data_IF_085973125357
#
_entry.id   IF_085973125357
#
_cell.length_a   1.000
_cell.length_b   1.000
_cell.length_c   1.000
_cell.angle_alpha   90.00
_cell.angle_beta   90.00
_cell.angle_gamma   90.00
#
_symmetry.space_group_name_H-M   'P 1'
#
loop_
_entity.id
_entity.type
_entity.pdbx_description
1 polymer ?
#
# COMPACT_ATOMS: atom_id res chain seq x y z
N UNK A 1 -8.76 -3.87 15.13
CA UNK A 1 -7.83 -3.84 16.20
C UNK A 1 -6.59 -3.53 15.28
N UNK A 2 -6.12 -2.20 15.25
CA UNK A 2 -4.76 -2.55 14.11
C UNK A 2 -3.41 -2.89 15.26
N UNK A 3 -2.74 -4.01 14.47
CA UNK A 3 -1.38 -4.30 15.09
C UNK A 3 -0.48 -5.11 13.84
N UNK A 4 0.68 -5.29 14.53
CA UNK A 4 1.77 -5.91 13.87
C UNK A 4 1.72 -7.35 13.56
N UNK A 5 1.91 -7.26 12.30
CA UNK A 5 1.26 -8.61 11.43
C UNK A 5 2.30 -9.84 12.34
N UNK A 6 1.54 -11.10 12.40
CA UNK A 6 2.59 -12.31 13.27
C UNK A 6 2.61 -13.29 11.75
N UNK A 7 3.94 -14.43 11.90
CA UNK A 7 4.16 -15.47 10.98
C UNK A 7 3.02 -15.90 10.23
N UNK A 8 1.76 -15.99 10.98
CA UNK A 8 0.87 -17.08 10.77
C UNK A 8 -0.23 -16.15 9.89
N UNK A 9 -0.26 -15.01 10.19
CA UNK A 9 -1.64 -14.12 9.22
C UNK A 9 -0.60 -13.85 8.00
N UNK A 10 0.42 -14.35 7.52
CA UNK A 10 1.35 -13.85 5.96
C UNK A 10 0.14 -14.55 5.21
N UNK A 11 -0.21 -15.95 5.08
CA UNK A 11 -1.18 -16.41 3.98
C UNK A 11 -2.26 -15.98 4.31
N UNK A 12 -3.13 -15.36 4.88
CA UNK A 12 -4.35 -14.55 4.73
C UNK A 12 -4.27 -13.53 4.58
N UNK A 13 -3.12 -12.71 4.09
CA UNK A 13 -2.80 -11.40 3.44
C UNK A 13 -3.33 -11.44 2.02
N UNK A 14 -2.44 -12.56 1.45
CA UNK A 14 -2.62 -13.08 -0.12
C UNK A 14 -3.91 -12.86 -0.14
N UNK A 15 -4.57 -13.90 0.54
CA UNK A 15 -6.19 -14.31 0.34
C UNK A 15 -7.14 -12.59 0.59
N UNK A 16 -6.59 -12.42 0.50
CA UNK A 16 -6.74 -10.49 1.40
C UNK A 16 -7.08 -9.44 0.27
N UNK A 17 -5.83 -9.70 -0.20
CA UNK A 17 -5.04 -8.66 -1.22
C UNK A 17 -5.91 -9.31 -2.89
N UNK A 18 -5.91 -10.36 -2.96
CA UNK A 18 -6.76 -10.93 -4.00
C UNK A 18 -8.22 -10.73 -4.06
N UNK A 19 -8.94 -10.09 -2.67
CA UNK A 19 -10.02 -10.08 -2.29
C UNK A 19 -10.35 -8.66 -2.93
N UNK A 20 -9.55 -7.72 -2.39
CA UNK A 20 -9.72 -6.53 -2.78
C UNK A 20 -9.30 -6.01 -4.20
N UNK A 21 -8.25 -6.93 -4.59
CA UNK A 21 -8.45 -6.38 -6.18
C UNK A 21 -9.27 -6.77 -6.91
N UNK A 22 -10.07 -8.02 -6.73
CA UNK A 22 -11.36 -8.20 -7.65
C UNK A 22 -12.04 -6.58 -8.37
N UNK A 23 -12.52 -6.01 -7.10
CA UNK A 23 -12.90 -4.43 -7.93
C UNK A 23 -11.98 -3.47 -8.80
N UNK A 24 -11.00 -4.51 -8.79
CA UNK A 24 -9.95 -3.30 -10.77
C UNK A 24 -10.67 -4.14 -12.15
N UNK A 25 -11.72 -5.37 -11.91
CA UNK A 25 -12.12 -5.76 -12.87
C UNK A 25 -13.68 -4.66 -13.10
N UNK A 26 -13.87 -4.23 -12.39
CA UNK A 26 -15.27 -3.54 -12.52
C UNK A 26 -14.61 -2.39 -13.43
N UNK A 27 -13.81 -1.64 -13.43
CA UNK A 27 -13.07 -0.54 -13.73
C UNK A 27 -11.93 -0.31 -15.47
N UNK A 28 -12.48 -2.27 -15.71
CA UNK A 28 -11.60 -2.89 -16.94
C UNK A 28 -9.59 -2.95 -16.60
N UNK A 29 -9.41 -2.48 -15.32
CA UNK A 29 -8.33 -3.45 -15.14
C UNK A 29 -8.21 -4.92 -14.82
N UNK A 30 -8.55 -5.89 -15.23
CA UNK A 30 -8.79 -7.41 -15.14
C UNK A 30 -7.26 -7.62 -14.76
N UNK A 31 -6.17 -7.33 -15.74
CA UNK A 31 -4.45 -7.80 -15.57
C UNK A 31 -4.26 -7.11 -14.03
N UNK A 32 -4.55 -6.27 -13.69
CA UNK A 32 -4.14 -5.88 -12.35
C UNK A 32 -4.89 -6.42 -11.18
N UNK A 33 -6.47 -7.08 -11.11
CA UNK A 33 -7.41 -7.84 -10.82
C UNK A 33 -6.68 -9.10 -10.63
N UNK A 34 -6.22 -9.36 -11.94
CA UNK A 34 -5.31 -10.86 -11.72
C UNK A 34 -3.82 -11.12 -11.42
N UNK A 35 -2.96 -10.06 -11.45
CA UNK A 35 -2.29 -10.02 -10.23
C UNK A 35 -1.87 -10.50 -9.64
N UNK A 36 -0.77 -10.96 -9.02
CA UNK A 36 -0.27 -12.40 -8.15
C UNK A 36 0.38 -11.57 -6.58
N UNK A 37 -0.37 -11.71 -5.57
CA UNK A 37 -0.06 -10.98 -4.81
C UNK A 37 1.52 -11.37 -3.86
N UNK A 38 2.05 -10.56 -3.76
CA UNK A 38 3.47 -11.06 -2.78
C UNK A 38 3.24 -12.43 -2.09
N UNK A 39 4.29 -13.18 -2.47
CA UNK A 39 4.50 -14.70 -1.69
C UNK A 39 4.88 -14.63 -0.20
N UNK A 40 4.53 -15.59 0.44
CA UNK A 40 4.74 -15.64 1.95
C UNK A 40 6.10 -15.29 2.47
N UNK A 41 7.00 -15.83 1.23
CA UNK A 41 8.63 -15.53 1.81
C UNK A 41 8.69 -13.95 1.11
N UNK A 42 8.26 -13.34 0.45
CA UNK A 42 8.46 -11.63 0.26
C UNK A 42 7.94 -11.15 0.99
N UNK A 43 6.53 -11.30 2.13
CA UNK A 43 5.99 -10.80 2.70
C UNK A 43 6.73 -10.68 4.10
N UNK A 44 7.77 -11.98 4.31
CA UNK A 44 8.53 -12.35 5.45
C UNK A 44 9.63 -11.11 6.07
N UNK A 45 10.36 -10.41 5.24
CA UNK A 45 10.74 -9.16 5.31
C UNK A 45 10.25 -8.18 6.16
N UNK A 46 9.17 -8.06 5.78
CA UNK A 46 8.13 -6.65 6.28
C UNK A 46 7.48 -6.94 7.44
N UNK A 47 7.54 -8.73 7.64
CA UNK A 47 6.60 -8.78 9.16
C UNK A 47 8.05 -8.25 10.09
N UNK A 48 8.92 -9.19 9.64
CA UNK A 48 10.08 -9.82 11.07
C UNK A 48 10.84 -7.94 11.15
N UNK A 49 10.58 -7.39 10.08
CA UNK A 49 11.17 -6.22 10.11
C UNK A 49 10.51 -4.74 10.85
N UNK A 50 8.91 -5.79 11.56
CA UNK A 50 8.13 -4.59 12.18
C UNK A 50 7.57 -3.36 10.89
N UNK A 51 7.21 -3.62 9.99
CA UNK A 51 6.98 -3.14 9.04
C UNK A 51 5.58 -3.53 8.11
N UNK A 52 4.78 -4.21 8.53
CA UNK A 52 3.52 -4.95 8.51
C UNK A 52 2.63 -4.99 9.00
N UNK A 53 1.12 -4.27 9.32
CA UNK A 53 0.31 -3.93 9.94
C UNK A 53 -0.80 -4.88 9.44
N UNK A 54 -1.69 -5.65 10.29
CA UNK A 54 -3.17 -6.00 10.16
C UNK A 54 -4.09 -5.18 10.87
N UNK A 55 -4.86 -5.23 10.24
CA UNK A 55 -5.85 -5.28 11.10
C UNK A 55 -7.32 -6.08 11.29
N UNK A 56 -7.49 -6.35 12.98
CA UNK A 56 -8.36 -7.18 12.63
C UNK A 56 -9.87 -7.22 13.17
N UNK A 57 -10.83 -7.69 12.81
CA UNK A 57 -12.22 -7.70 13.31
C UNK A 57 -12.86 -9.10 13.68
N UNK A 58 -13.31 -9.08 14.71
CA UNK A 58 -13.60 -10.75 15.21
C UNK A 58 -12.76 -11.98 15.20
N UNK A 59 -11.51 -11.37 15.68
CA UNK A 59 -10.50 -12.69 15.33
C UNK A 59 -9.67 -12.77 13.49
N UNK A 60 -10.44 -12.06 12.85
CA UNK A 60 -9.64 -12.21 11.56
C UNK A 60 -9.14 -10.86 11.18
N UNK A 61 -8.21 -11.13 10.41
CA UNK A 61 -7.65 -10.20 9.79
C UNK A 61 -8.33 -9.46 8.37
N UNK A 62 -8.66 -8.57 8.25
CA UNK A 62 -9.30 -7.52 7.41
C UNK A 62 -9.05 -6.16 6.53
N UNK A 63 -7.89 -5.76 6.59
CA UNK A 63 -6.81 -5.18 6.01
C UNK A 63 -5.72 -5.15 6.46
N UNK A 64 -4.57 -4.84 5.65
CA UNK A 64 -3.15 -4.94 6.12
C UNK A 64 -2.49 -3.69 5.02
N UNK A 65 -1.77 -3.71 5.93
CA UNK A 65 -0.66 -2.58 4.88
C UNK A 65 1.19 -3.07 5.23
N UNK A 66 2.24 -3.35 4.43
CA UNK A 66 3.19 -2.87 4.36
C UNK A 66 3.91 -1.83 3.81
N UNK A 67 5.05 -1.41 4.13
CA UNK A 67 6.16 -0.62 4.26
C UNK A 67 7.12 -0.41 4.10
N UNK A 68 8.24 0.09 3.43
CA UNK A 68 9.59 0.67 3.74
C UNK A 68 10.19 1.62 3.64
N UNK A 69 11.43 1.83 3.38
CA UNK A 69 12.22 3.24 3.86
C UNK A 69 12.81 3.47 2.40
N UNK A 70 12.10 4.61 1.53
CA UNK A 70 12.96 4.48 0.57
C UNK A 70 12.96 6.54 -0.13
N UNK A 71 14.00 6.28 -0.19
CA UNK A 71 14.73 8.14 -0.45
C UNK A 71 14.64 8.46 1.36
N UNK A 72 15.22 7.98 2.11
CA UNK A 72 14.87 8.65 3.56
C UNK A 72 13.23 8.83 3.78
N UNK A 73 12.20 8.55 3.29
CA UNK A 73 11.08 8.37 3.62
C UNK A 73 10.19 6.84 3.90
N UNK A 74 9.08 6.91 4.45
CA UNK A 74 8.37 6.09 4.69
C UNK A 74 7.83 6.08 3.14
N UNK A 75 7.71 4.38 2.90
CA UNK A 75 6.84 4.20 1.43
C UNK A 75 6.05 3.16 1.57
N UNK A 76 4.81 3.58 1.42
CA UNK A 76 3.34 2.55 1.08
C UNK A 76 4.05 1.13 0.23
N UNK A 77 4.46 0.37 0.22
CA UNK A 77 4.37 -0.91 -0.76
C UNK A 77 3.27 -1.34 -1.16
N UNK A 78 1.86 -1.57 -0.47
CA UNK A 78 0.79 -1.99 -0.15
C UNK A 78 0.09 -1.76 1.03
N UNK A 79 -1.37 -2.04 0.85
CA UNK A 79 -2.56 -1.16 1.71
C UNK A 79 -3.72 -1.96 0.80
N UNK A 80 -4.26 -3.17 1.48
CA UNK A 80 -5.44 -3.43 1.15
C UNK A 80 -6.43 -3.65 2.24
N UNK A 81 -7.63 -3.67 1.76
CA UNK A 81 -8.73 -4.11 2.89
C UNK A 81 -9.88 -4.58 2.27
N UNK A 82 -10.51 -5.90 2.77
CA UNK A 82 -11.54 -6.45 2.49
C UNK A 82 -13.04 -5.46 1.71
N UNK A 83 -13.42 -5.87 0.59
CA UNK A 83 -14.06 -4.93 0.26
C UNK A 83 -15.46 -4.93 1.14
N UNK A 84 -16.06 -6.18 2.17
CA UNK A 84 -17.05 -5.89 2.91
C UNK A 84 -16.86 -5.05 3.87
N UNK A 85 -15.29 -4.39 4.57
CA UNK A 85 -14.91 -3.79 5.80
C UNK A 85 -14.71 -2.65 4.49
N UNK A 86 -14.71 -2.27 3.59
CA UNK A 86 -14.74 -0.91 2.92
C UNK A 86 -15.21 0.11 3.53
N UNK A 87 -14.86 1.24 3.41
CA UNK A 87 -15.45 2.04 3.93
C UNK A 87 -15.63 2.73 5.18
N UNK A 88 -15.32 1.29 5.76
CA UNK A 88 -15.47 1.75 7.50
C UNK A 88 -13.49 2.42 8.32
N UNK A 89 -13.22 3.40 7.07
CA UNK A 89 -11.56 4.02 7.82
C UNK A 89 -11.01 3.17 8.37
N UNK A 90 -10.56 2.16 7.87
CA UNK A 90 -9.90 0.79 8.23
C UNK A 90 -7.90 1.04 7.42
N UNK A 91 -8.17 1.46 6.33
CA UNK A 91 -7.49 2.05 5.35
C UNK A 91 -6.16 3.02 5.82
N UNK A 92 -7.17 4.33 5.98
CA UNK A 92 -6.86 5.38 7.11
C UNK A 92 -6.16 5.06 8.58
N UNK A 93 -6.62 4.37 9.01
CA UNK A 93 -6.24 3.47 10.67
C UNK A 93 -4.70 3.07 10.09
N UNK A 94 -4.64 2.33 9.16
CA UNK A 94 -3.57 1.71 8.83
C UNK A 94 -2.23 2.70 8.47
N UNK A 95 -2.60 4.04 7.48
CA UNK A 95 -1.84 4.84 6.91
C UNK A 95 -1.69 5.69 8.00
N UNK A 96 -1.98 5.95 8.95
CA UNK A 96 -1.52 6.67 10.20
C UNK A 96 -0.51 6.22 11.50
N UNK A 97 -0.92 4.33 10.73
CA UNK A 97 0.08 3.18 11.92
C UNK A 97 1.13 3.77 11.16
N UNK A 98 1.44 3.91 9.51
CA UNK A 98 2.13 4.10 8.97
C UNK A 98 3.27 5.22 9.32
N UNK A 99 2.52 6.07 9.06
CA UNK A 99 3.08 7.36 9.99
C UNK A 99 3.41 7.45 11.25
N UNK A 100 3.06 6.96 12.63
CA UNK A 100 3.30 7.34 13.41
C UNK A 100 4.59 6.31 13.46
N UNK A 101 4.85 5.20 12.55
CA UNK A 101 6.07 4.43 12.39
C UNK A 101 7.43 5.08 11.64
N UNK A 102 6.96 6.12 10.81
CA UNK A 102 8.01 6.78 9.79
C UNK A 102 8.25 7.74 11.29
N UNK A 103 7.63 8.06 11.65
CA UNK A 103 7.85 9.52 12.76
C UNK A 103 9.11 9.12 13.63
N UNK A 104 8.47 7.71 14.30
CA UNK A 104 9.70 7.17 15.55
C UNK A 104 10.83 6.87 14.63
N UNK A 105 10.72 7.00 13.33
CA UNK A 105 12.37 6.91 12.51
C UNK A 105 12.52 8.12 12.20
N UNK A 106 12.50 9.16 12.52
CA UNK A 106 12.45 10.15 11.98
C UNK A 106 12.31 10.63 10.37
N UNK A 107 11.70 9.95 9.98
CA UNK A 107 11.25 10.24 8.74
C UNK A 107 10.17 11.24 8.23
N UNK A 108 10.55 11.89 7.33
CA UNK A 108 10.02 13.39 7.40
C UNK A 108 8.77 13.26 6.77
N UNK A 109 8.37 12.34 5.28
CA UNK A 109 6.94 11.81 4.74
C UNK A 109 6.93 10.74 4.48
N UNK A 110 5.59 10.38 4.25
CA UNK A 110 5.00 9.00 3.40
C UNK A 110 5.20 9.07 2.37
N UNK A 111 4.94 7.98 1.46
CA UNK A 111 5.07 8.15 -0.55
C UNK A 111 4.72 6.91 -0.82
N UNK A 112 3.84 6.54 -1.72
CA UNK A 112 3.35 5.67 -2.07
C UNK A 112 3.08 5.74 -3.98
N UNK A 113 3.21 4.82 -4.61
CA UNK A 113 2.75 4.92 -5.97
C UNK A 113 1.52 4.27 -5.94
N UNK A 114 0.45 4.46 -6.97
CA UNK A 114 -1.04 4.18 -7.36
C UNK A 114 -1.54 4.97 -8.65
N UNK A 115 -2.65 3.93 -8.93
CA UNK A 115 -3.46 4.82 -10.02
C UNK A 115 -4.24 5.88 -9.93
N UNK A 116 -3.66 6.86 -11.03
CA UNK A 116 -4.14 8.48 -11.01
C UNK A 116 -5.02 8.36 -10.82
N UNK A 117 -6.72 7.57 -11.70
CA UNK A 117 -7.92 7.69 -12.51
C UNK A 117 -8.70 7.12 -11.30
N UNK A 118 -8.00 6.44 -10.38
CA UNK A 118 -9.10 5.21 -9.95
C UNK A 118 -9.94 5.93 -8.54
N UNK A 119 -10.76 5.47 -8.48
CA UNK A 119 -11.45 6.56 -7.11
C UNK A 119 -11.16 5.95 -5.34
N UNK A 120 -10.80 4.98 -5.35
CA UNK A 120 -9.98 4.54 -4.61
C UNK A 120 -8.63 4.87 -4.40
N UNK A 121 -7.72 5.19 -5.46
CA UNK A 121 -6.08 5.09 -5.57
C UNK A 121 -6.16 6.68 -5.24
N UNK A 122 -5.30 7.27 -6.36
CA UNK A 122 -5.10 8.85 -6.29
C UNK A 122 -5.75 9.85 -5.31
N UNK A 123 -7.23 9.67 -6.34
CA UNK A 123 -8.45 10.51 -5.27
C UNK A 123 -8.55 10.56 -3.67
N UNK A 124 -8.49 9.08 -3.59
CA UNK A 124 -8.68 8.69 -2.09
C UNK A 124 -7.51 9.06 -1.26
N UNK A 125 -6.13 8.90 -1.83
CA UNK A 125 -4.79 9.16 -1.03
C UNK A 125 -4.98 10.89 -0.76
N UNK A 126 -5.43 11.82 -1.68
CA UNK A 126 -5.41 13.15 -2.36
C UNK A 126 -6.56 13.37 -0.68
N UNK A 127 -7.35 12.70 -0.53
CA UNK A 127 -8.10 13.16 0.49
C UNK A 127 -7.96 13.34 1.71
N UNK A 128 -6.78 12.28 1.63
CA UNK A 128 -5.77 11.98 3.57
C UNK A 128 -4.38 12.92 3.48
N UNK A 129 -4.56 14.04 2.43
CA UNK A 129 -3.12 14.90 2.67
C UNK A 129 -2.17 14.37 1.79
N UNK A 130 -2.40 13.26 0.71
CA UNK A 130 -0.82 13.23 0.16
C UNK A 130 -1.37 14.40 -1.34
N UNK A 131 -0.05 14.55 -1.78
CA UNK A 131 -0.25 15.30 -2.72
C UNK A 131 0.76 14.55 -4.15
N UNK A 132 0.04 14.63 -5.56
CA UNK A 132 1.26 14.21 -6.30
C UNK A 132 2.57 14.56 -6.39
N UNK A 133 3.37 13.94 -6.41
CA UNK A 133 4.92 13.61 -6.49
C UNK A 133 5.30 13.77 -7.85
N UNK A 134 6.05 15.22 -8.59
CA UNK A 134 6.22 15.36 -9.95
C UNK A 134 7.99 14.28 -10.04
N UNK A 135 7.53 13.78 -11.03
CA UNK A 135 9.07 12.85 -11.73
C UNK A 135 10.32 13.63 -11.57
N UNK A 136 10.41 14.89 -11.93
CA UNK A 136 11.41 15.33 -11.46
C UNK A 136 11.72 15.37 -9.89
N UNK A 137 10.89 15.25 -9.01
CA UNK A 137 11.02 15.74 -6.79
C UNK A 137 11.45 13.82 -6.83
N UNK A 138 11.37 12.83 -7.71
CA UNK A 138 11.71 11.47 -7.26
C UNK A 138 12.97 11.24 -7.06
N UNK A 139 13.25 10.74 -5.76
CA UNK A 139 14.27 10.37 -5.68
C UNK A 139 14.60 9.12 -6.27
N UNK A 140 16.08 8.55 -5.71
CA UNK A 140 16.77 7.96 -7.09
C UNK A 140 16.12 6.23 -6.40
N UNK A 141 15.59 6.07 -5.33
CA UNK A 141 14.98 4.52 -4.88
C UNK A 141 13.81 4.24 -5.25
N UNK A 142 12.72 5.58 -5.42
CA UNK A 142 11.20 5.61 -6.07
C UNK A 142 11.52 5.64 -7.10
N UNK A 143 12.57 6.50 -7.84
CA UNK A 143 12.61 5.94 -9.61
C UNK A 143 12.71 4.46 -10.12
N UNK A 144 13.09 3.99 -9.15
CA UNK A 144 13.74 2.50 -9.43
C UNK A 144 12.83 1.27 -9.30
N UNK A 145 11.76 2.10 -8.14
CA UNK A 145 10.29 1.32 -7.86
C UNK A 145 9.58 1.49 -9.13
N UNK A 146 9.72 3.30 -9.58
CA UNK A 146 8.25 3.55 -11.38
C UNK A 146 9.01 2.34 -12.07
N UNK A 147 10.38 2.35 -12.47
CA UNK A 147 11.31 1.99 -13.57
C UNK A 147 10.85 0.22 -13.51
N UNK A 148 10.65 -0.51 -12.33
CA UNK A 148 10.37 -1.50 -11.77
C UNK A 148 8.90 -1.81 -12.56
N UNK A 149 7.94 -0.86 -11.78
CA UNK A 149 6.46 -0.80 -11.72
C UNK A 149 6.04 -0.49 -13.67
N UNK A 150 6.80 -0.07 -14.30
CA UNK A 150 6.50 0.38 -16.12
C UNK A 150 6.81 -1.12 -16.57
N UNK A 151 8.12 -1.91 -15.99
CA UNK A 151 8.73 -2.88 -17.23
C UNK A 151 7.23 -4.24 -16.74
N UNK A 152 6.98 -4.18 -15.55
CA UNK A 152 5.85 -5.22 -15.06
C UNK A 152 4.59 -4.14 -15.77
N UNK A 153 4.38 -3.66 -16.84
CA UNK A 153 3.58 -2.85 -17.35
C UNK A 153 2.61 -2.46 -16.73
N UNK A 154 2.43 -1.97 -15.22
CA UNK A 154 1.56 -1.25 -15.01
C UNK A 154 1.26 -0.18 -15.14
N UNK A 155 2.07 0.85 -15.91
CA UNK A 155 1.53 1.83 -16.75
C UNK A 155 0.95 2.01 -17.78
N UNK A 156 0.15 0.67 -18.07
CA UNK A 156 -0.71 0.82 -18.71
C UNK A 156 -2.02 1.59 -18.14
N UNK A 157 -2.19 1.81 -17.43
CA UNK A 157 -3.42 2.88 -16.49
C UNK A 157 -2.46 4.01 -16.00
N UNK A 158 -2.44 4.99 -16.40
CA UNK A 158 -1.71 6.48 -15.56
C UNK A 158 -1.87 6.06 -14.10
N UNK A 159 -0.17 5.86 -13.92
CA UNK A 159 0.16 5.82 -12.31
C UNK A 159 0.63 6.91 -11.99
N UNK A 160 0.89 7.10 -11.26
CA UNK A 160 1.54 8.32 -9.99
C UNK A 160 2.24 8.34 -8.39
N UNK A 161 3.48 8.73 -8.58
CA UNK A 161 4.04 8.64 -7.01
C UNK A 161 2.79 9.89 -6.51
N UNK A 162 2.62 9.43 -5.27
CA UNK A 162 2.40 10.51 -3.95
C UNK A 162 3.17 10.76 -3.10
N UNK A 163 3.11 11.96 -2.37
CA UNK A 163 3.99 11.69 -0.89
C UNK A 163 2.75 13.31 -0.17
N UNK A 164 3.02 12.61 1.01
CA UNK A 164 2.49 13.32 2.50
C UNK A 164 3.81 13.64 3.36
N UNK A 165 3.38 14.80 3.65
CA UNK A 165 4.19 15.52 4.86
C UNK A 165 3.89 15.68 5.77
N UNK A 166 4.69 15.10 6.90
CA UNK A 166 4.44 15.33 8.41
C UNK A 166 4.15 16.16 9.20
#
# INVERSE_FOLDING_TARGET
>A
MTRLARPEDLPALRELERAAGVLFRDVGMAKIADDEPWSVEELAPFQSDGRCWVTEDAGRVVAYLIAEVVDDRGHIEQVSVLPSHARRGLGRELIETADEWAGKLGLPALTLTTYAEVQWNAPYYARLGFRVLPSAELGPELREIRATEISRGLDEWPRVAMIRNR
#
